data_IF_364165386105
#
_entry.id   IF_364165386105
#
_cell.length_a   1.000
_cell.length_b   1.000
_cell.length_c   1.000
_cell.angle_alpha   90.00
_cell.angle_beta   90.00
_cell.angle_gamma   90.00
#
_symmetry.space_group_name_H-M   'P 1'
#
loop_
_entity.id
_entity.type
_entity.pdbx_description
1 polymer ?
#
# COMPACT_ATOMS: atom_id res chain seq x y z
N UNK A 1 10.63 12.48 4.26
CA UNK A 1 8.98 11.81 3.66
C UNK A 1 7.60 12.09 3.94
N UNK A 2 7.13 13.14 3.28
CA UNK A 2 5.95 14.05 4.02
C UNK A 2 4.58 13.22 3.36
N UNK A 3 4.00 12.26 4.30
CA UNK A 3 2.43 11.68 3.78
C UNK A 3 1.62 12.53 4.34
N UNK A 4 0.64 13.38 3.66
CA UNK A 4 0.09 14.28 4.04
C UNK A 4 -1.50 13.52 4.11
N UNK A 5 -1.68 13.11 4.39
CA UNK A 5 -3.41 12.52 4.95
C UNK A 5 -3.76 12.68 6.11
N UNK A 6 -4.14 13.95 6.60
CA UNK A 6 -4.85 14.35 8.07
C UNK A 6 -6.12 13.73 8.95
N UNK A 7 -5.93 12.85 8.93
CA UNK A 7 -6.28 11.73 10.18
C UNK A 7 -5.91 10.03 10.03
N UNK A 8 -5.14 9.93 11.13
CA UNK A 8 -5.12 8.18 11.87
C UNK A 8 -6.38 7.96 11.87
N UNK A 9 -7.06 7.49 11.38
CA UNK A 9 -8.72 6.31 12.25
C UNK A 9 -8.30 5.43 12.43
N UNK A 10 -8.78 5.24 13.45
CA UNK A 10 -8.60 3.78 14.61
C UNK A 10 -9.70 3.39 14.29
N UNK A 11 -10.44 2.49 13.13
CA UNK A 11 -11.82 1.85 12.68
C UNK A 11 -11.99 1.04 13.53
N UNK A 12 -13.53 1.12 14.36
CA UNK A 12 -13.86 -0.32 15.43
C UNK A 12 -14.87 -1.07 14.15
N UNK A 13 -13.87 -2.22 14.13
CA UNK A 13 -14.75 -3.44 13.13
C UNK A 13 -16.35 -3.90 14.25
N UNK A 14 -17.43 -3.80 13.57
CA UNK A 14 -18.18 -4.89 14.18
C UNK A 14 -18.90 -5.28 13.46
N UNK A 15 -19.99 -6.54 14.29
CA UNK A 15 -20.73 -7.02 13.07
C UNK A 15 -21.36 -5.87 12.16
N UNK A 16 -21.50 -5.04 12.78
CA UNK A 16 -22.56 -4.07 11.77
C UNK A 16 -22.05 -3.32 10.70
N UNK A 17 -20.61 -2.96 10.85
CA UNK A 17 -19.66 -2.94 10.03
C UNK A 17 -18.25 -3.63 10.13
N UNK A 18 -18.24 -4.73 9.69
CA UNK A 18 -17.48 -5.59 9.62
C UNK A 18 -16.14 -5.38 8.75
N UNK A 19 -16.03 -4.43 7.79
CA UNK A 19 -14.97 -3.80 7.17
C UNK A 19 -14.99 -2.58 6.72
N UNK A 20 -13.84 -2.21 6.92
CA UNK A 20 -13.04 -1.12 6.41
C UNK A 20 -11.89 -0.82 5.13
N UNK A 21 -12.14 0.15 4.62
CA UNK A 21 -11.17 0.73 3.39
C UNK A 21 -11.08 2.00 3.65
N UNK A 22 -9.35 1.97 3.10
CA UNK A 22 -8.91 3.00 2.80
C UNK A 22 -7.93 3.28 2.20
N UNK A 23 -7.49 4.66 1.29
CA UNK A 23 -6.41 4.34 0.08
C UNK A 23 -5.66 4.99 0.82
N UNK A 24 -3.84 4.45 0.35
CA UNK A 24 -2.92 5.27 0.87
C UNK A 24 -2.25 5.82 -0.42
N UNK A 25 -0.77 6.49 -0.32
CA UNK A 25 -0.07 6.40 -1.23
C UNK A 25 1.25 6.34 -0.70
N UNK A 26 1.88 5.89 -1.65
CA UNK A 26 3.35 5.60 -1.37
C UNK A 26 4.51 6.40 -3.02
N UNK A 27 5.11 7.00 -2.88
CA UNK A 27 6.62 7.27 -3.72
C UNK A 27 7.82 6.68 -3.36
N UNK A 28 7.80 5.95 -4.68
CA UNK A 28 9.48 5.16 -4.85
C UNK A 28 10.16 5.64 -5.68
N UNK A 29 11.63 6.38 -5.04
CA UNK A 29 12.54 6.57 -6.50
C UNK A 29 13.30 5.51 -7.01
N UNK A 30 13.02 4.26 -6.76
CA UNK A 30 12.91 3.18 -7.72
C UNK A 30 11.99 2.69 -8.52
N UNK A 31 11.92 2.11 -9.87
CA UNK A 31 11.06 1.36 -10.91
C UNK A 31 9.90 0.27 -10.03
N UNK A 32 10.37 -0.19 -8.95
CA UNK A 32 9.95 -1.66 -7.98
C UNK A 32 9.73 -1.63 -6.55
N UNK A 33 9.30 -1.94 -6.22
CA UNK A 33 9.50 -2.66 -4.70
C UNK A 33 8.82 -3.45 -4.16
N UNK A 34 8.29 -3.78 -3.03
CA UNK A 34 7.58 -4.58 -2.14
C UNK A 34 7.25 -3.67 -0.59
N UNK A 35 5.97 -3.66 -0.50
CA UNK A 35 4.89 -3.50 0.65
C UNK A 35 4.94 -4.52 1.37
N UNK A 36 4.76 -4.68 2.58
CA UNK A 36 3.97 -5.69 3.87
C UNK A 36 4.06 -4.78 4.87
N UNK A 37 3.49 -5.28 6.18
CA UNK A 37 3.03 -4.36 7.36
C UNK A 37 2.41 -5.38 7.95
N UNK A 38 1.91 -4.87 9.36
CA UNK A 38 0.87 -5.08 10.38
C UNK A 38 0.05 -3.91 11.05
N UNK A 39 -0.86 -4.06 11.39
CA UNK A 39 -1.66 -3.84 12.21
C UNK A 39 -1.97 -4.18 12.85
N UNK A 40 -1.41 -2.91 14.48
CA UNK A 40 -2.22 -3.62 16.00
C UNK A 40 -3.45 -3.76 15.86
N UNK A 41 -4.45 -4.57 16.31
CA UNK A 41 -5.62 -4.86 16.57
C UNK A 41 -5.83 -4.82 17.84
N UNK A 42 -6.99 -3.99 18.69
CA UNK A 42 -7.06 -3.83 20.12
C UNK A 42 -8.55 -4.22 20.41
N UNK A 43 -8.87 -5.89 21.17
CA UNK A 43 -10.06 -5.84 21.40
C UNK A 43 -10.75 -4.94 22.68
N UNK A 44 -12.00 -5.27 22.80
CA UNK A 44 -12.64 -4.30 23.80
C UNK A 44 -12.57 -5.43 25.12
N UNK A 45 -11.93 -6.15 25.28
CA UNK A 45 -11.11 -6.44 26.51
C UNK A 45 -9.63 -6.16 27.14
N UNK A 46 -9.16 -5.08 26.33
CA UNK A 46 -7.77 -4.83 26.31
C UNK A 46 -6.92 -5.77 25.76
N UNK A 47 -7.19 -6.58 25.64
CA UNK A 47 -5.95 -7.43 24.41
C UNK A 47 -5.77 -6.89 23.49
N UNK A 48 -4.92 -7.21 23.01
CA UNK A 48 -4.20 -7.29 21.11
C UNK A 48 -3.48 -8.19 20.74
N UNK A 49 -3.84 -7.75 19.27
CA UNK A 49 -3.31 -9.12 18.08
C UNK A 49 -2.62 -8.30 17.34
N UNK A 50 -1.83 -9.35 16.55
CA UNK A 50 -1.17 -8.47 15.19
C UNK A 50 -2.02 -9.30 13.82
N UNK A 51 -2.46 -8.05 12.90
CA UNK A 51 -3.18 -8.30 12.05
C UNK A 51 -2.05 -8.10 10.47
N UNK A 52 -1.76 -9.20 10.28
CA UNK A 52 -0.23 -9.25 8.77
C UNK A 52 -0.54 -8.58 7.22
N UNK A 53 -0.29 -7.44 7.18
CA UNK A 53 -0.52 -6.79 5.23
C UNK A 53 0.32 -7.86 4.65
N UNK A 54 0.35 -9.06 3.66
CA UNK A 54 0.85 -9.72 3.16
C UNK A 54 1.93 -8.98 2.47
N UNK A 55 2.99 -9.70 1.74
CA UNK A 55 3.67 -8.46 1.00
C UNK A 55 3.22 -8.52 -0.22
N UNK A 56 3.28 -7.62 -1.04
CA UNK A 56 2.70 -7.58 -2.68
C UNK A 56 3.70 -6.31 -3.09
N UNK A 57 3.60 -6.67 -4.47
CA UNK A 57 4.89 -5.96 -5.72
C UNK A 57 3.93 -4.68 -5.62
N UNK A 58 4.94 -3.37 -6.23
CA UNK A 58 4.64 -2.02 -6.52
C UNK A 58 5.77 -2.27 -7.81
N UNK A 59 5.07 -2.19 -9.07
CA UNK A 59 5.45 -2.05 -10.20
C UNK A 59 5.04 -0.24 -10.78
N UNK A 60 6.13 0.19 -11.45
CA UNK A 60 5.68 0.94 -12.26
C UNK A 60 5.09 0.73 -13.23
N UNK A 61 4.75 1.27 -14.35
CA UNK A 61 3.93 0.51 -15.77
C UNK A 61 5.22 1.67 -16.23
N UNK A 62 6.18 0.69 -16.86
CA UNK A 62 7.25 0.95 -17.75
C UNK A 62 6.41 0.90 -19.37
N UNK A 63 6.32 2.12 -19.99
CA UNK A 63 5.96 1.95 -21.23
C UNK A 63 6.69 1.87 -22.14
N UNK A 64 6.62 0.45 -21.68
CA UNK A 64 7.42 -0.61 -23.23
C UNK A 64 7.17 -0.55 -24.52
N UNK A 65 6.07 0.43 -24.83
CA UNK A 65 5.50 0.38 -25.74
C UNK A 65 5.67 1.91 -26.61
N UNK A 66 6.75 2.04 -26.38
CA UNK A 66 7.43 3.22 -27.29
C UNK A 66 8.25 2.66 -29.18
N UNK A 67 7.11 1.71 -30.22
CA UNK A 67 7.68 1.94 -31.15
C UNK A 67 8.89 2.39 -31.65
N UNK A 68 9.59 3.56 -31.35
CA UNK A 68 10.27 4.55 -32.16
C UNK A 68 11.73 4.36 -31.58
N UNK A 69 11.66 3.24 -30.78
CA UNK A 69 13.13 3.06 -30.19
C UNK A 69 13.92 1.82 -30.98
N UNK A 70 13.66 1.67 -32.10
CA UNK A 70 14.35 0.53 -33.47
C UNK A 70 14.92 1.23 -34.29
N UNK A 71 16.14 1.20 -34.97
CA UNK A 71 17.41 1.91 -35.80
C UNK A 71 17.73 3.10 -35.51
N UNK A 72 18.80 3.76 -35.19
CA UNK A 72 19.86 3.62 -36.16
C UNK A 72 21.07 2.87 -35.30
N UNK A 73 21.53 1.90 -35.67
CA UNK A 73 22.99 1.52 -35.96
C UNK A 73 23.42 1.58 -36.99
N UNK A 74 24.49 2.23 -37.23
CA UNK A 74 25.40 2.38 -38.09
C UNK A 74 26.46 3.75 -38.55
#
# INVERSE_FOLDING_TARGET
MNVYHPVCQEPVLSPEQPAFQYSSHVSLQAPSGHMWGTYKMERRDGTSFDCKIPPFSLESKTDDNNPNNTFLGN
#
